data_IF_593990792118
#
_entry.id   IF_593990792118
#
_cell.length_a   1.000
_cell.length_b   1.000
_cell.length_c   1.000
_cell.angle_alpha   90.00
_cell.angle_beta   90.00
_cell.angle_gamma   90.00
#
_symmetry.space_group_name_H-M   'P 1'
#
loop_
_entity.id
_entity.type
_entity.pdbx_description
1 polymer ?
#
# COMPACT_ATOMS: atom_id res chain seq x y z
N UNK A 1 16.26 -6.72 -7.33
CA UNK A 1 15.66 -8.27 -7.84
C UNK A 1 14.09 -7.92 -7.38
N UNK A 2 13.49 -7.27 -8.67
CA UNK A 2 12.28 -7.99 -9.22
C UNK A 2 11.48 -8.68 -8.41
N UNK A 3 11.24 -8.90 -7.41
CA UNK A 3 10.22 -10.43 -7.14
C UNK A 3 8.91 -10.63 -7.43
N UNK A 4 8.11 -10.40 -8.97
CA UNK A 4 7.21 -10.97 -9.23
C UNK A 4 6.72 -11.88 -8.93
N UNK A 5 5.71 -11.51 -7.75
CA UNK A 5 5.02 -12.49 -6.80
C UNK A 5 4.03 -13.56 -7.91
N UNK A 6 4.50 -14.74 -7.78
CA UNK A 6 3.57 -15.49 -8.60
C UNK A 6 1.86 -15.77 -8.25
N UNK A 7 1.39 -14.96 -7.01
CA UNK A 7 0.57 -15.35 -6.18
C UNK A 7 0.37 -14.50 -4.94
N UNK A 8 -1.40 -13.96 -4.79
CA UNK A 8 -1.80 -12.92 -4.04
C UNK A 8 -1.25 -13.52 -2.92
N UNK A 9 -1.01 -14.48 -2.38
CA UNK A 9 -0.85 -15.37 -1.06
C UNK A 9 0.61 -15.09 -0.49
N UNK A 10 1.55 -15.37 -1.97
CA UNK A 10 2.97 -15.06 -1.36
C UNK A 10 3.11 -13.54 -1.44
N UNK A 11 2.63 -12.40 -2.06
CA UNK A 11 2.51 -11.34 -1.89
C UNK A 11 2.33 -10.72 -0.73
N UNK A 12 1.33 -11.26 0.08
CA UNK A 12 0.80 -10.99 1.30
C UNK A 12 1.97 -11.33 2.29
N UNK A 13 2.19 -12.98 2.15
CA UNK A 13 3.47 -13.48 3.26
C UNK A 13 4.64 -12.48 2.94
N UNK A 14 5.31 -11.98 2.00
CA UNK A 14 6.29 -11.20 1.76
C UNK A 14 6.15 -10.02 1.86
N UNK A 15 5.29 -9.04 2.10
CA UNK A 15 4.49 -7.88 2.88
C UNK A 15 4.58 -8.11 4.15
N UNK A 16 4.11 -8.49 4.66
CA UNK A 16 3.81 -8.84 6.21
C UNK A 16 5.32 -9.49 7.02
N UNK A 17 6.36 -9.98 6.51
CA UNK A 17 7.48 -10.02 6.83
C UNK A 17 8.17 -8.90 6.68
N UNK A 18 7.91 -8.05 5.73
CA UNK A 18 8.50 -6.79 5.81
C UNK A 18 8.01 -5.85 7.07
N UNK A 19 6.71 -5.57 6.73
CA UNK A 19 6.28 -5.00 7.83
C UNK A 19 6.73 -5.94 9.65
N UNK A 20 7.07 -6.76 9.98
CA UNK A 20 7.88 -7.47 10.87
C UNK A 20 8.98 -6.54 11.31
N UNK A 21 9.78 -6.59 10.27
CA UNK A 21 11.12 -6.44 9.86
C UNK A 21 10.85 -4.74 10.46
N UNK A 22 9.95 -4.30 9.76
CA UNK A 22 10.00 -2.58 10.11
C UNK A 22 9.70 -2.00 11.14
N UNK A 23 8.68 -2.62 11.82
CA UNK A 23 8.02 -2.99 13.67
C UNK A 23 9.31 -2.96 14.57
N UNK A 24 9.82 -4.02 13.88
CA UNK A 24 11.02 -4.58 15.03
C UNK A 24 12.49 -3.12 14.81
N UNK A 25 12.55 -2.76 13.56
CA UNK A 25 13.68 -1.65 13.34
C UNK A 25 12.87 -0.13 14.13
N UNK A 26 12.05 -0.06 14.17
CA UNK A 26 10.99 1.24 14.56
C UNK A 26 11.20 1.02 16.04
N UNK A 27 10.82 0.11 17.09
CA UNK A 27 10.69 -0.50 18.01
C UNK A 27 9.02 -0.06 18.46
N UNK A 28 8.59 0.02 17.26
CA UNK A 28 6.69 0.40 17.36
C UNK A 28 5.76 -0.70 17.09
N UNK A 29 4.42 -0.82 17.41
CA UNK A 29 3.79 -1.84 17.89
C UNK A 29 3.23 -2.10 15.99
N UNK A 30 3.16 -3.56 15.50
CA UNK A 30 2.91 -3.95 14.19
C UNK A 30 1.47 -3.71 13.98
N UNK A 31 0.40 -3.41 14.86
CA UNK A 31 -0.67 -3.59 14.67
C UNK A 31 -0.61 -1.57 14.02
N UNK A 32 0.05 -1.08 14.74
CA UNK A 32 0.12 0.57 14.45
C UNK A 32 0.75 1.01 12.85
N UNK A 33 2.01 -0.28 12.56
CA UNK A 33 2.13 -0.38 11.40
C UNK A 33 1.23 -0.93 10.31
N UNK A 34 0.53 -1.36 10.65
CA UNK A 34 -0.97 -2.51 9.42
C UNK A 34 -1.74 -1.52 9.14
N UNK A 35 -2.23 -0.62 10.82
CA UNK A 35 -3.26 0.81 10.52
C UNK A 35 -2.82 1.61 10.05
N UNK A 36 -1.35 2.04 9.36
CA UNK A 36 -0.46 3.37 8.90
C UNK A 36 -0.58 3.00 7.25
N UNK A 37 0.10 1.37 7.05
CA UNK A 37 -0.23 0.79 5.66
C UNK A 37 -1.55 0.47 4.92
N UNK A 38 -2.36 -0.08 5.70
CA UNK A 38 -3.84 0.35 5.30
C UNK A 38 -4.17 1.73 5.07
N UNK A 39 -4.68 2.70 5.89
CA UNK A 39 -4.75 4.12 5.88
C UNK A 39 -3.97 4.62 4.02
N UNK A 40 -2.79 4.51 3.95
CA UNK A 40 -1.90 5.27 3.19
C UNK A 40 -2.63 4.57 2.20
N UNK A 41 -2.56 3.35 1.91
CA UNK A 41 -3.01 2.73 1.01
C UNK A 41 -4.82 3.15 0.32
N UNK A 42 -5.81 2.79 1.02
CA UNK A 42 -6.63 3.90 0.95
C UNK A 42 -6.28 5.33 0.62
N UNK A 43 -5.60 6.19 0.95
CA UNK A 43 -5.59 7.44 0.70
C UNK A 43 -4.64 7.22 -0.74
N UNK A 44 -3.87 6.76 -0.96
CA UNK A 44 -3.14 6.48 -2.69
C UNK A 44 -4.29 6.46 -3.48
N UNK A 45 -5.38 4.99 -3.20
CA UNK A 45 -6.51 5.05 -3.73
C UNK A 45 -7.84 6.17 -3.83
N UNK A 46 -8.09 6.92 -3.12
CA UNK A 46 -8.75 8.07 -2.76
C UNK A 46 -8.05 9.11 -3.74
N UNK A 47 -6.28 9.18 -3.74
CA UNK A 47 -5.81 10.27 -4.67
C UNK A 47 -5.73 10.20 -6.22
N UNK A 48 -5.68 8.69 -6.18
CA UNK A 48 -5.50 8.03 -7.60
C UNK A 48 -6.81 8.21 -8.49
N UNK A 49 -7.86 8.10 -7.42
CA UNK A 49 -9.24 8.21 -8.37
C UNK A 49 -9.86 9.62 -8.33
N UNK A 50 -8.99 10.36 -7.67
CA UNK A 50 -9.79 11.85 -7.77
C UNK A 50 -8.94 12.20 -9.01
N UNK A 51 -7.45 11.80 -9.29
CA UNK A 51 -6.18 11.87 -10.01
C UNK A 51 -7.41 11.80 -11.36
N UNK A 52 -7.82 10.28 -11.60
CA UNK A 52 -8.34 9.42 -12.47
C UNK A 52 -10.04 10.44 -13.05
N UNK A 53 -10.69 10.85 -11.68
CA UNK A 53 -11.48 11.53 -12.12
C UNK A 53 -11.48 13.00 -12.69
N UNK A 54 -10.56 13.69 -11.78
CA UNK A 54 -10.30 15.03 -13.24
C UNK A 54 -9.74 14.69 -13.89
N UNK A 55 -8.58 13.94 -14.61
CA UNK A 55 -7.57 13.70 -15.84
C UNK A 55 -8.95 13.71 -16.68
N UNK A 56 -10.24 12.77 -16.27
CA UNK A 56 -11.51 12.32 -17.35
C UNK A 56 -12.26 13.95 -17.26
N UNK A 57 -12.40 14.85 -16.93
CA UNK A 57 -13.53 15.55 -16.52
C UNK A 57 -12.39 16.76 -17.36
N UNK A 58 -11.07 16.75 -16.99
CA UNK A 58 -9.80 18.19 -18.30
C UNK A 58 -10.07 17.12 -20.20
N UNK A 59 -9.94 15.61 -20.13
CA UNK A 59 -9.83 15.40 -21.35
C UNK A 59 -11.55 15.33 -22.49
N UNK A 60 -12.62 15.45 -21.29
CA UNK A 60 -13.70 15.18 -21.74
C UNK A 60 -14.42 17.07 -22.25
N UNK A 61 -13.06 17.67 -22.11
CA UNK A 61 -14.09 18.96 -22.42
C UNK A 61 -12.88 19.96 -23.53
#
# INVERSE_FOLDING_TARGET
>A
MTTAFNNATDFRRSLEARLKNLASKNNQDLQRIRRKVAFERLLLFCIIYLCYKFRYEIFAL
#
